data_IF_637593235595
#
_entry.id   IF_637593235595
#
_cell.length_a   1.000
_cell.length_b   1.000
_cell.length_c   1.000
_cell.angle_alpha   90.00
_cell.angle_beta   90.00
_cell.angle_gamma   90.00
#
_symmetry.space_group_name_H-M   'P 1'
#
loop_
_entity.id
_entity.type
_entity.pdbx_description
1 polymer ?
#
# COMPACT_ATOMS: atom_id res chain seq x y z
N UNK A 1 -27.91 -50.16 -29.14
CA UNK A 1 -28.40 -50.78 -27.86
C UNK A 1 -27.10 -49.84 -27.19
N UNK A 2 -26.64 -48.52 -27.48
CA UNK A 2 -26.22 -47.39 -26.58
C UNK A 2 -26.77 -46.36 -25.82
N UNK A 3 -28.19 -46.10 -26.01
CA UNK A 3 -29.13 -45.24 -25.40
C UNK A 3 -29.60 -46.11 -24.18
N UNK A 4 -30.26 -47.19 -23.68
CA UNK A 4 -30.71 -47.10 -22.62
C UNK A 4 -29.62 -47.54 -21.32
N UNK A 5 -28.11 -48.09 -21.49
CA UNK A 5 -27.56 -47.90 -21.15
C UNK A 5 -26.96 -46.86 -20.19
N UNK A 6 -26.77 -45.96 -21.29
CA UNK A 6 -25.93 -44.27 -20.50
C UNK A 6 -27.48 -43.75 -19.77
N UNK A 7 -28.61 -43.95 -20.13
CA UNK A 7 -29.96 -43.61 -19.62
C UNK A 7 -29.84 -44.08 -18.23
N UNK A 8 -29.96 -45.24 -17.72
CA UNK A 8 -29.77 -46.09 -16.49
C UNK A 8 -28.73 -45.66 -15.44
N UNK A 9 -27.55 -45.68 -16.36
CA UNK A 9 -26.33 -44.78 -15.65
C UNK A 9 -26.62 -43.13 -15.47
N UNK A 10 -27.37 -42.12 -15.94
CA UNK A 10 -27.64 -40.98 -15.30
C UNK A 10 -28.46 -40.63 -14.47
N UNK A 11 -29.73 -41.60 -14.33
CA UNK A 11 -30.37 -42.32 -12.98
C UNK A 11 -30.14 -42.15 -12.39
N UNK A 12 -29.33 -43.21 -11.61
CA UNK A 12 -28.17 -43.94 -11.32
C UNK A 12 -27.67 -42.82 -10.09
N UNK A 13 -26.66 -42.10 -11.30
CA UNK A 13 -25.99 -40.63 -10.43
C UNK A 13 -26.90 -39.58 -10.66
N UNK A 14 -27.87 -39.26 -10.41
CA UNK A 14 -28.81 -38.22 -10.08
C UNK A 14 -29.09 -38.96 -8.81
N UNK A 15 -29.82 -40.00 -8.21
CA UNK A 15 -30.13 -40.59 -7.46
C UNK A 15 -29.09 -40.76 -6.05
N UNK A 16 -27.72 -40.69 -6.42
CA UNK A 16 -26.69 -40.18 -5.38
C UNK A 16 -26.31 -38.90 -5.41
N UNK A 17 -27.07 -38.38 -6.07
CA UNK A 17 -26.44 -36.66 -6.23
C UNK A 17 -25.01 -36.62 -7.10
N UNK A 18 -24.73 -37.42 -7.82
CA UNK A 18 -23.18 -37.70 -8.27
C UNK A 18 -23.53 -36.55 -9.84
N UNK A 19 -22.99 -35.52 -9.57
CA UNK A 19 -22.92 -34.59 -10.20
C UNK A 19 -21.82 -35.50 -11.90
N UNK A 20 -22.21 -34.51 -13.04
CA UNK A 20 -21.27 -35.12 -14.20
C UNK A 20 -19.87 -34.97 -13.98
N UNK A 21 -19.44 -33.87 -13.32
CA UNK A 21 -18.33 -33.58 -13.19
C UNK A 21 -17.44 -33.83 -12.53
N UNK A 22 -17.81 -35.44 -11.02
CA UNK A 22 -16.84 -35.72 -10.58
C UNK A 22 -15.36 -35.98 -10.97
N UNK A 23 -14.97 -36.08 -11.90
CA UNK A 23 -14.02 -36.36 -12.41
C UNK A 23 -12.56 -34.87 -12.09
N UNK A 24 -13.49 -33.60 -12.85
CA UNK A 24 -12.87 -32.75 -13.04
C UNK A 24 -12.85 -31.98 -11.70
N UNK A 25 -14.08 -32.31 -10.65
CA UNK A 25 -14.24 -32.26 -9.16
C UNK A 25 -12.92 -32.86 -7.95
N UNK A 26 -12.47 -33.90 -8.62
CA UNK A 26 -11.33 -34.75 -8.69
C UNK A 26 -10.43 -33.79 -8.27
N UNK A 27 -10.04 -33.63 -9.58
CA UNK A 27 -8.80 -32.61 -10.21
C UNK A 27 -8.27 -31.40 -9.89
N UNK A 28 -9.98 -30.51 -9.26
CA UNK A 28 -9.46 -29.54 -8.20
C UNK A 28 -9.28 -29.56 -7.47
N UNK A 29 -10.24 -30.78 -6.59
CA UNK A 29 -9.57 -31.00 -5.07
C UNK A 29 -8.00 -31.32 -5.22
N UNK A 30 -7.97 -32.17 -5.65
CA UNK A 30 -5.87 -32.18 -6.06
C UNK A 30 -5.00 -31.03 -6.32
N UNK A 31 -5.23 -30.27 -7.05
CA UNK A 31 -5.16 -28.55 -7.20
C UNK A 31 -5.46 -27.79 -6.19
N UNK A 32 -6.69 -28.18 -5.51
CA UNK A 32 -6.42 -26.97 -4.35
C UNK A 32 -5.59 -27.82 -3.16
N UNK A 33 -5.25 -29.13 -2.95
CA UNK A 33 -4.70 -29.74 -2.06
C UNK A 33 -3.15 -28.94 -2.40
N UNK A 34 -2.98 -29.36 -3.90
CA UNK A 34 -1.36 -28.45 -4.12
C UNK A 34 -1.15 -27.16 -3.74
N UNK A 35 -2.43 -26.17 -4.12
CA UNK A 35 -2.32 -24.81 -3.61
C UNK A 35 -2.37 -24.15 -2.06
N UNK A 36 -2.35 -25.42 -1.32
CA UNK A 36 -1.90 -25.38 -0.02
C UNK A 36 -0.64 -25.64 0.50
N UNK A 37 0.31 -25.76 -0.37
CA UNK A 37 1.66 -26.41 0.09
C UNK A 37 2.86 -24.72 0.06
N UNK A 38 2.37 -23.55 -0.61
CA UNK A 38 3.05 -22.81 -0.70
C UNK A 38 2.14 -21.20 -0.84
N UNK A 39 1.62 -20.39 0.40
CA UNK A 39 1.08 -19.09 0.35
C UNK A 39 1.55 -18.32 1.24
N UNK A 40 1.85 -17.24 -0.05
CA UNK A 40 2.56 -15.99 1.10
C UNK A 40 1.78 -15.02 1.54
N UNK A 41 1.85 -15.21 3.03
CA UNK A 41 0.69 -14.19 3.89
C UNK A 41 1.50 -13.10 4.08
N UNK A 42 0.59 -11.87 4.78
CA UNK A 42 0.69 -10.63 5.37
C UNK A 42 1.47 -10.94 6.99
N UNK A 43 2.39 -10.71 7.30
CA UNK A 43 2.99 -10.97 8.31
C UNK A 43 2.02 -10.11 10.00
N UNK A 44 0.71 -9.91 9.68
CA UNK A 44 -0.31 -9.32 10.71
C UNK A 44 -0.15 -10.22 11.78
N UNK A 45 -0.15 -9.61 13.50
CA UNK A 45 -0.47 -10.47 14.32
C UNK A 45 -1.22 -11.64 14.31
N UNK A 46 -2.94 -11.52 13.75
CA UNK A 46 -3.43 -12.34 13.57
C UNK A 46 -3.57 -13.13 12.38
N UNK A 47 -2.16 -13.32 11.91
CA UNK A 47 -1.78 -14.24 10.45
C UNK A 47 -1.15 -15.12 11.15
N UNK A 48 0.11 -14.55 11.78
CA UNK A 48 1.48 -15.27 12.27
C UNK A 48 1.67 -15.66 13.70
N UNK A 49 0.53 -15.58 14.65
CA UNK A 49 0.24 -15.60 15.96
C UNK A 49 0.12 -17.57 16.24
N UNK A 50 1.41 -17.69 17.16
CA UNK A 50 1.14 -18.99 17.24
C UNK A 50 0.25 -19.86 18.10
N UNK A 51 -0.73 -19.25 18.70
CA UNK A 51 -2.14 -19.70 19.63
C UNK A 51 -3.12 -19.66 19.29
N UNK A 52 -3.25 -18.39 18.27
CA UNK A 52 -4.71 -18.32 17.70
C UNK A 52 -4.48 -18.27 16.14
N UNK A 53 -3.82 -17.70 15.75
CA UNK A 53 -3.21 -17.15 14.12
C UNK A 53 -3.80 -18.20 13.15
N UNK A 54 -3.82 -17.58 11.99
CA UNK A 54 -4.55 -18.15 10.62
C UNK A 54 -3.41 -19.08 10.42
N UNK A 55 -2.48 -19.04 10.53
CA UNK A 55 -1.13 -19.52 10.25
C UNK A 55 -1.40 -21.07 11.35
N UNK A 56 -1.83 -20.83 12.11
CA UNK A 56 -1.68 -22.44 13.25
C UNK A 56 -3.03 -22.92 12.85
N UNK A 57 -4.09 -22.42 12.54
CA UNK A 57 -5.17 -23.12 11.94
C UNK A 57 -4.96 -23.87 10.31
N UNK A 58 -4.19 -23.28 9.65
CA UNK A 58 -3.90 -23.76 8.44
C UNK A 58 -2.99 -25.06 8.55
N UNK A 59 -2.20 -25.21 9.11
CA UNK A 59 -1.04 -26.47 10.03
C UNK A 59 -1.44 -27.22 10.43
N UNK A 60 -2.97 -26.86 10.80
CA UNK A 60 -3.79 -28.13 11.64
C UNK A 60 -4.35 -28.85 10.45
N UNK A 61 -4.73 -28.19 9.54
CA UNK A 61 -5.52 -28.86 8.15
C UNK A 61 -4.65 -28.90 7.46
N UNK A 62 -3.31 -28.74 7.08
CA UNK A 62 -2.42 -29.24 6.09
C UNK A 62 -1.15 -29.15 7.04
N UNK A 63 -0.73 -30.09 7.93
CA UNK A 63 1.13 -30.42 8.74
C UNK A 63 2.20 -29.97 7.45
N UNK A 64 1.72 -30.21 6.07
CA UNK A 64 3.17 -29.63 4.76
C UNK A 64 2.89 -28.60 4.26
N UNK A 65 1.72 -27.59 4.62
CA UNK A 65 1.93 -25.96 4.32
C UNK A 65 2.75 -24.97 4.46
N UNK A 66 3.74 -25.07 3.58
CA UNK A 66 4.76 -23.72 4.15
C UNK A 66 4.45 -22.33 4.51
N UNK A 67 4.25 -21.38 5.49
CA UNK A 67 4.19 -19.96 5.36
C UNK A 67 5.52 -19.94 5.37
N UNK A 68 5.13 -18.88 4.17
CA UNK A 68 5.88 -17.45 4.08
C UNK A 68 5.51 -16.22 4.08
N UNK A 69 5.78 -15.28 4.62
CA UNK A 69 5.70 -13.51 4.63
C UNK A 69 5.66 -13.16 3.31
N UNK A 70 5.18 -12.39 3.06
CA UNK A 70 5.23 -11.68 1.74
C UNK A 70 6.17 -10.71 2.06
N UNK A 71 6.96 -10.79 0.96
CA UNK A 71 8.35 -10.28 0.49
C UNK A 71 7.93 -8.60 0.45
N UNK A 72 6.63 -8.16 -0.25
CA UNK A 72 6.57 -7.06 0.28
C UNK A 72 6.29 -6.00 1.36
N UNK A 73 5.70 -7.08 2.44
CA UNK A 73 5.65 -6.83 3.71
C UNK A 73 7.16 -7.16 4.32
N UNK A 74 7.71 -7.48 4.39
CA UNK A 74 9.13 -7.46 5.03
C UNK A 74 9.69 -6.38 4.19
N UNK A 75 9.65 -5.83 2.96
CA UNK A 75 10.55 -4.56 2.26
C UNK A 75 9.93 -3.79 2.95
N UNK A 76 8.58 -3.25 3.34
CA UNK A 76 7.80 -2.64 3.94
C UNK A 76 8.20 -1.85 5.16
N UNK A 77 8.54 -3.14 6.07
CA UNK A 77 9.14 -3.18 7.21
C UNK A 77 10.67 -3.06 7.19
N UNK A 78 11.28 -3.32 6.40
CA UNK A 78 13.03 -2.55 6.50
C UNK A 78 12.91 -1.26 5.75
N UNK A 79 11.92 -0.90 5.24
CA UNK A 79 12.03 1.19 4.62
C UNK A 79 11.39 1.66 6.12
N UNK A 80 10.58 1.30 6.57
CA UNK A 80 10.20 1.58 7.98
C UNK A 80 11.38 1.83 8.87
N UNK A 81 12.30 1.14 9.28
CA UNK A 81 13.48 1.12 9.85
C UNK A 81 14.29 1.72 9.20
N UNK A 82 14.77 2.01 8.23
CA UNK A 82 15.35 3.07 7.53
C UNK A 82 14.96 4.36 7.82
N UNK A 83 13.85 4.54 7.44
CA UNK A 83 13.17 5.90 7.86
C UNK A 83 13.17 6.45 9.57
N UNK A 84 13.04 5.08 10.03
CA UNK A 84 12.92 5.57 11.80
C UNK A 84 14.30 5.71 12.43
N UNK A 85 15.47 5.05 11.77
CA UNK A 85 16.82 5.22 12.34
C UNK A 85 17.61 5.66 12.04
N UNK A 86 17.13 7.31 11.10
CA UNK A 86 17.96 8.41 10.33
C UNK A 86 17.21 9.71 10.77
N UNK A 87 17.67 10.38 11.73
CA UNK A 87 17.08 11.84 11.61
C UNK A 87 16.61 12.40 10.75
N UNK A 88 17.72 12.34 9.96
CA UNK A 88 17.57 13.07 8.30
C UNK A 88 16.31 12.56 7.30
N UNK A 89 16.01 11.27 7.63
CA UNK A 89 14.81 10.90 6.91
C UNK A 89 13.80 11.25 7.45
N UNK A 90 13.66 11.11 8.98
CA UNK A 90 12.43 11.57 10.47
C UNK A 90 12.02 12.38 9.76
N UNK A 91 13.19 13.66 9.87
CA UNK A 91 12.95 15.17 9.35
C UNK A 91 11.99 15.77 8.04
N UNK A 92 12.54 14.71 6.99
CA UNK A 92 12.27 14.81 5.11
C UNK A 92 10.62 13.93 5.55
N UNK A 93 10.71 13.18 6.26
CA UNK A 93 9.36 12.38 5.85
C UNK A 93 8.02 13.45 7.09
N UNK A 94 8.18 13.88 8.07
CA UNK A 94 7.91 14.69 8.93
C UNK A 94 7.42 16.57 8.14
N UNK A 95 8.50 16.73 6.86
CA UNK A 95 8.08 17.95 6.18
C UNK A 95 7.02 17.40 5.09
N UNK A 96 7.25 16.09 4.87
CA UNK A 96 6.29 15.76 3.95
C UNK A 96 4.86 15.44 4.78
N UNK A 97 4.54 14.83 5.75
CA UNK A 97 3.21 14.79 6.49
C UNK A 97 2.94 16.12 6.51
N UNK A 98 3.74 17.33 6.99
CA UNK A 98 3.36 18.69 7.29
C UNK A 98 2.67 19.67 6.20
N UNK A 99 3.37 18.99 4.97
CA UNK A 99 2.37 19.87 3.84
C UNK A 99 0.94 18.81 3.45
N UNK A 100 1.03 17.53 3.69
CA UNK A 100 0.01 16.85 3.72
C UNK A 100 -1.29 17.78 4.82
N UNK A 101 -0.86 17.71 5.81
CA UNK A 101 -2.08 18.69 6.55
C UNK A 101 -1.87 19.49 6.65
N UNK A 102 -1.46 20.49 5.95
CA UNK A 102 -1.49 21.85 6.08
C UNK A 102 -2.68 21.82 5.02
N UNK A 103 -2.39 21.48 3.56
CA UNK A 103 -3.11 21.78 2.60
C UNK A 103 -4.34 21.35 2.52
N UNK A 104 -4.74 19.54 3.19
CA UNK A 104 -5.83 18.54 3.32
C UNK A 104 -6.88 18.93 4.52
N UNK A 105 -6.21 19.78 5.67
CA UNK A 105 -6.66 19.91 6.55
C UNK A 105 -8.20 21.12 6.61
N UNK A 106 -8.17 21.40 5.30
CA UNK A 106 -9.02 22.70 5.00
C UNK A 106 -9.41 22.68 3.32
N UNK A 107 -10.91 23.00 2.84
CA UNK A 107 -10.68 22.44 1.49
C UNK A 107 -10.81 23.71 0.90
N UNK A 108 -10.81 25.22 1.32
CA UNK A 108 -10.06 26.16 0.91
C UNK A 108 -8.60 26.17 0.76
N UNK A 109 -7.38 25.37 1.00
CA UNK A 109 -6.29 25.43 0.76
C UNK A 109 -6.31 24.08 0.08
N UNK A 110 -7.03 23.14 0.20
CA UNK A 110 -7.03 22.19 -0.65
C UNK A 110 -7.02 22.75 -1.93
N UNK A 111 -8.22 23.54 -2.49
CA UNK A 111 -9.04 24.27 -3.58
C UNK A 111 -7.74 24.71 -4.33
N UNK A 112 -6.55 25.56 -3.86
CA UNK A 112 -5.63 26.27 -3.40
C UNK A 112 -4.71 25.59 -4.08
N UNK A 113 -4.63 24.34 -3.83
CA UNK A 113 -3.63 23.31 -4.43
C UNK A 113 -3.84 22.87 -5.64
N UNK A 114 -5.25 22.31 -5.88
CA UNK A 114 -5.27 21.80 -6.86
C UNK A 114 -5.25 22.83 -8.34
N UNK A 115 -5.64 24.34 -7.83
CA UNK A 115 -5.51 25.83 -8.65
C UNK A 115 -4.01 25.73 -9.38
N UNK A 116 -3.56 25.62 -8.45
CA UNK A 116 -1.44 25.49 -9.02
C UNK A 116 -1.10 24.20 -9.31
N UNK A 117 -1.32 23.01 -9.11
CA UNK A 117 -1.22 21.78 -9.22
C UNK A 117 -1.54 20.75 -9.99
N UNK A 118 -1.71 20.63 -10.95
CA UNK A 118 -2.16 20.26 -11.80
C UNK A 118 -2.49 18.58 -11.52
N UNK A 119 -1.23 17.82 -11.09
CA UNK A 119 -1.05 16.68 -11.30
C UNK A 119 -0.46 15.67 -10.04
N UNK A 120 -1.66 16.28 -8.62
CA UNK A 120 -1.11 15.64 -7.34
C UNK A 120 -2.14 14.89 -6.73
N UNK A 121 -1.70 14.03 -6.69
CA UNK A 121 -2.10 13.27 -5.48
C UNK A 121 -0.88 13.16 -4.78
N UNK A 122 -1.00 14.09 -3.85
CA UNK A 122 -0.47 13.54 -2.41
C UNK A 122 -1.47 12.88 -1.73
N UNK A 123 -1.02 11.29 -1.50
CA UNK A 123 -1.72 10.00 -0.88
C UNK A 123 -1.37 10.54 0.83
N UNK A 124 -2.50 10.20 2.06
CA UNK A 124 -2.06 10.28 2.89
C UNK A 124 -0.71 9.65 3.16
N UNK A 125 0.05 9.56 4.08
CA UNK A 125 1.36 8.09 4.35
C UNK A 125 0.77 7.71 5.25
N UNK A 126 0.56 6.44 4.86
CA UNK A 126 0.32 5.61 6.14
C UNK A 126 1.41 4.77 6.28
N UNK A 127 1.37 4.27 7.18
CA UNK A 127 2.65 3.80 8.40
C UNK A 127 2.88 2.23 7.23
N UNK A 128 1.60 1.91 7.17
CA UNK A 128 1.46 0.51 6.14
C UNK A 128 1.70 0.00 4.94
N UNK A 129 1.57 1.24 4.29
CA UNK A 129 1.68 1.38 2.68
C UNK A 129 2.63 2.35 1.86
N UNK A 130 4.05 1.74 1.80
CA UNK A 130 4.64 2.96 1.16
C UNK A 130 4.49 3.32 -0.25
N UNK A 131 4.11 2.40 -1.22
CA UNK A 131 3.37 3.06 -2.16
C UNK A 131 2.58 4.65 -2.26
N UNK A 132 1.91 4.72 -1.02
CA UNK A 132 1.51 6.11 -1.24
C UNK A 132 2.42 6.98 -1.02
N UNK A 133 3.45 7.13 -0.58
CA UNK A 133 5.01 7.94 -0.04
C UNK A 133 5.71 8.08 -1.48
N UNK A 134 5.80 7.01 -2.48
CA UNK A 134 6.16 7.33 -3.92
C UNK A 134 5.46 8.35 -4.46
N UNK A 135 3.94 8.05 -4.32
CA UNK A 135 3.61 9.41 -5.35
C UNK A 135 3.61 10.25 -4.74
N UNK A 136 3.72 10.56 -3.62
CA UNK A 136 3.43 12.25 -2.69
C UNK A 136 5.41 12.58 -3.12
N UNK A 137 6.55 11.10 -2.80
CA UNK A 137 7.64 12.42 -3.63
C UNK A 137 7.98 12.49 -4.82
N UNK A 138 7.19 11.79 -5.59
CA UNK A 138 7.11 12.05 -7.29
C UNK A 138 6.35 13.57 -7.59
N UNK A 139 5.04 13.62 -6.60
CA UNK A 139 4.69 15.37 -6.87
C UNK A 139 5.30 16.29 -6.39
N UNK A 140 6.34 16.03 -5.46
CA UNK A 140 7.22 17.23 -4.43
C UNK A 140 8.14 17.30 -5.18
N UNK A 141 8.55 16.33 -5.76
CA UNK A 141 10.42 16.54 -7.32
C UNK A 141 10.21 17.11 -8.42
N UNK A 142 8.59 16.93 -8.52
CA UNK A 142 8.75 17.13 -10.43
C UNK A 142 7.59 18.66 -9.85
N UNK A 143 7.16 19.00 -9.37
CA UNK A 143 6.26 20.15 -9.22
C UNK A 143 6.66 21.02 -8.03
N UNK A 144 7.53 21.62 -7.57
CA UNK A 144 8.62 22.14 -6.95
C UNK A 144 8.14 23.66 -7.47
N UNK A 145 8.37 24.17 -9.05
CA UNK A 145 8.00 25.40 -9.46
C UNK A 145 5.87 25.76 -8.98
N UNK A 146 5.22 25.38 -8.83
CA UNK A 146 3.62 24.70 -8.43
C UNK A 146 3.13 25.13 -7.33
N UNK A 147 4.63 24.09 -6.85
CA UNK A 147 4.38 24.34 -4.72
C UNK A 147 4.56 25.39 -4.53
N UNK A 148 5.46 26.04 -4.72
CA UNK A 148 6.16 27.54 -4.21
C UNK A 148 4.83 28.43 -4.78
N UNK A 149 4.16 28.74 -5.84
CA UNK A 149 3.05 29.66 -6.40
C UNK A 149 2.06 29.00 -5.56
N UNK A 150 1.89 27.89 -5.39
CA UNK A 150 0.92 27.27 -4.14
C UNK A 150 0.75 28.19 -2.95
N UNK A 151 1.82 27.66 -2.28
CA UNK A 151 2.67 28.37 -0.98
C UNK A 151 2.50 29.80 -1.10
N UNK A 152 2.54 30.76 -2.03
CA UNK A 152 2.93 32.48 -1.96
C UNK A 152 1.17 32.87 -2.08
N UNK A 153 0.55 31.49 -3.02
CA UNK A 153 -1.29 32.29 -3.10
C UNK A 153 -1.70 31.65 -1.42
N UNK A 154 -1.37 30.91 -0.83
CA UNK A 154 -2.02 30.53 0.45
C UNK A 154 -1.22 31.65 1.32
N UNK A 155 -0.03 31.78 1.54
CA UNK A 155 0.08 33.09 2.16
C UNK A 155 -0.20 34.21 2.61
N UNK A 156 -1.03 34.77 0.81
CA UNK A 156 -1.71 36.22 0.93
C UNK A 156 -3.21 35.71 1.11
N UNK A 157 -3.56 34.36 1.28
CA UNK A 157 -4.90 34.00 1.74
C UNK A 157 -5.49 33.73 3.35
N UNK A 158 -4.12 33.92 4.24
CA UNK A 158 -4.16 33.19 5.68
C UNK A 158 -4.14 34.91 6.28
N UNK A 159 -5.50 34.89 6.96
CA UNK A 159 -6.00 36.18 7.47
C UNK A 159 -5.34 35.95 9.61
N UNK A 160 -4.70 34.75 9.76
CA UNK A 160 -4.58 34.39 11.18
C UNK A 160 -2.59 34.72 10.90
N UNK A 161 -2.03 35.13 11.61
CA UNK A 161 -0.72 34.94 11.99
C UNK A 161 0.09 33.59 11.96
N UNK A 162 -0.73 32.98 12.66
CA UNK A 162 -0.23 31.35 12.86
C UNK A 162 -0.09 30.53 11.36
N UNK A 163 -1.22 31.12 10.61
CA UNK A 163 -1.15 30.08 9.25
C UNK A 163 -0.07 30.61 8.36
N UNK A 164 0.22 32.13 8.80
CA UNK A 164 1.20 33.03 8.20
C UNK A 164 2.66 32.22 7.90
N UNK A 165 3.04 32.02 9.49
CA UNK A 165 3.92 31.77 10.05
C UNK A 165 4.25 30.23 9.81
N UNK A 166 3.21 29.12 9.89
CA UNK A 166 3.48 27.78 9.46
C UNK A 166 3.47 27.69 8.29
N UNK A 167 3.12 28.35 6.76
CA UNK A 167 3.40 28.51 5.58
C UNK A 167 4.93 28.91 4.96
N UNK A 168 5.26 30.00 5.81
CA UNK A 168 6.53 30.24 5.14
C UNK A 168 7.84 29.52 6.02
N UNK A 169 7.48 28.90 7.34
CA UNK A 169 8.56 28.06 7.80
C UNK A 169 8.59 26.70 6.73
N UNK A 170 7.29 26.17 6.25
CA UNK A 170 7.49 24.95 5.53
C UNK A 170 7.56 25.67 4.12
N UNK A 171 7.85 26.57 3.37
CA UNK A 171 8.55 27.04 2.05
C UNK A 171 9.90 27.35 2.24
N UNK A 172 10.33 27.68 3.68
CA UNK A 172 11.98 28.01 3.81
C UNK A 172 12.35 26.18 3.99
N UNK A 173 11.82 25.20 4.93
CA UNK A 173 12.19 23.69 4.64
C UNK A 173 12.33 23.34 3.23
N UNK A 174 11.07 23.41 2.84
CA UNK A 174 11.12 22.94 0.84
C UNK A 174 12.20 23.40 0.59
N UNK A 175 12.74 24.80 0.60
CA UNK A 175 14.34 24.87 -0.47
C UNK A 175 15.70 24.59 0.24
N UNK A 176 15.24 24.29 1.53
CA UNK A 176 16.08 23.73 2.20
C UNK A 176 17.51 22.65 1.15
N UNK A 177 18.43 22.92 1.20
CA UNK A 177 19.82 21.74 0.23
C UNK A 177 19.37 20.59 1.38
N UNK A 178 19.11 20.01 2.63
CA UNK A 178 18.94 18.69 3.03
C UNK A 178 17.53 18.53 2.42
N UNK A 179 16.66 19.17 2.59
CA UNK A 179 15.16 18.69 2.02
C UNK A 179 15.08 18.23 0.41
N UNK A 180 15.81 19.16 -0.61
CA UNK A 180 16.44 18.91 -1.65
C UNK A 180 17.05 17.83 -1.97
N UNK A 181 18.09 17.34 -1.69
CA UNK A 181 18.86 16.47 -1.53
C UNK A 181 18.31 15.32 -1.18
N UNK A 182 17.14 14.64 0.16
CA UNK A 182 16.82 13.97 1.02
C UNK A 182 15.91 13.58 -0.14
N UNK A 183 15.09 14.55 -0.73
CA UNK A 183 14.08 13.92 -2.09
C UNK A 183 14.42 13.10 -3.03
N UNK A 184 15.48 13.50 -3.47
CA UNK A 184 16.36 13.07 -4.77
C UNK A 184 16.56 11.46 -3.80
N UNK A 185 17.26 11.39 -2.57
CA UNK A 185 17.38 10.11 -2.16
C UNK A 185 16.13 8.96 -2.35
N UNK A 186 15.65 9.62 -1.40
CA UNK A 186 13.98 8.88 -0.88
C UNK A 186 13.66 8.59 -2.16
N UNK A 187 13.39 9.27 -3.21
CA UNK A 187 12.84 9.11 -4.48
C UNK A 187 12.98 7.88 -5.25
N UNK A 188 14.74 7.99 -5.51
CA UNK A 188 15.30 6.57 -6.38
C UNK A 188 15.07 5.43 -5.45
N UNK A 189 14.93 5.16 -3.62
CA UNK A 189 15.40 4.51 -3.08
C UNK A 189 13.75 3.73 -3.51
N UNK A 190 12.66 4.91 -3.20
CA UNK A 190 11.44 4.34 -3.26
C UNK A 190 10.68 4.15 -4.73
N UNK A 191 11.14 4.43 -5.41
CA UNK A 191 11.36 4.33 -7.59
C UNK A 191 11.95 2.43 -7.27
N UNK A 192 12.98 2.44 -6.88
CA UNK A 192 13.32 0.65 -7.04
C UNK A 192 12.76 -0.18 -6.78
N UNK A 193 12.66 0.14 -5.61
CA UNK A 193 11.36 -0.92 -4.61
C UNK A 193 10.23 -1.04 -4.71
N UNK A 194 9.59 0.17 -6.11
CA UNK A 194 8.16 -0.30 -6.67
C UNK A 194 8.09 -0.44 -7.98
N UNK A 195 9.36 -0.87 -8.67
CA UNK A 195 9.63 -1.69 -10.23
C UNK A 195 9.47 -3.14 -9.90
#
# INVERSE_FOLDING_TARGET
MTNMNNWNEMRVRLDKNETIDKSLQEQVMKEKRRWRHGQGYDNGSYMKEKRQGVQKRFLEINPRALYMSCACYSLNLTLSDMTHSCIRAISFFGIVQHIYSLFFGSTKRWKILLDNVLELTVKFLSNTHWESQIKSAKAIRFQTPQKRLASSKLYESCDDAKSKSETESLVNALVSFEFLLSIVIWYEILFAINM
#
